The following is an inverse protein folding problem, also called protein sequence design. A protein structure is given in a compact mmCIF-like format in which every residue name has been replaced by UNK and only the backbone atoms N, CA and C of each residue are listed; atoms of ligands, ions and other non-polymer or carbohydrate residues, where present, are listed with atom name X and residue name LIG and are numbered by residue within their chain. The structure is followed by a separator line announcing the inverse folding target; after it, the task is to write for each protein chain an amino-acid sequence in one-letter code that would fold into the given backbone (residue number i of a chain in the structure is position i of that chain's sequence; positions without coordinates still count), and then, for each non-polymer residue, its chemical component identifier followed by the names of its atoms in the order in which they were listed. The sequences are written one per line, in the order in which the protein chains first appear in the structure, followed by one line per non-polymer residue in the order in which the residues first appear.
data_IF_320008621410
#
_entry.id   IF_320008621410
#
_cell.length_a   1.000
_cell.length_b   1.000
_cell.length_c   1.000
_cell.angle_alpha   90.00
_cell.angle_beta   90.00
_cell.angle_gamma   90.00
#
_symmetry.space_group_name_H-M   'P 1'
#
loop_
_entity.id
_entity.type
_entity.pdbx_description
1 polymer ?
#
# COMPACT_ATOMS: atom_id res chain seq x y z
N UNK A 1 20.23 -13.67 -2.60
CA UNK A 1 19.05 -13.00 -1.61
C UNK A 1 19.50 -11.51 -1.35
N UNK A 2 18.72 -11.04 -1.98
CA UNK A 2 18.30 -9.92 -1.63
C UNK A 2 17.80 -9.54 0.23
N UNK A 3 18.43 -9.05 1.03
CA UNK A 3 18.15 -8.73 2.38
C UNK A 3 17.26 -7.50 2.16
N UNK A 4 16.01 -8.20 2.52
CA UNK A 4 14.64 -7.34 2.85
C UNK A 4 15.07 -6.06 3.70
N UNK A 5 15.79 -4.59 3.26
CA UNK A 5 15.57 -3.62 3.69
C UNK A 5 14.62 -3.35 5.26
N UNK A 6 15.04 -3.30 6.48
CA UNK A 6 14.30 -2.93 7.59
C UNK A 6 13.64 -1.84 7.50
N UNK A 7 12.41 -1.84 7.22
CA UNK A 7 11.94 -0.72 7.43
C UNK A 7 11.13 -0.40 8.78
N UNK A 8 11.51 1.08 9.28
CA UNK A 8 11.67 1.63 11.04
C UNK A 8 10.33 2.71 10.57
N UNK A 9 9.00 2.00 12.01
CA UNK A 9 7.76 2.63 10.84
C UNK A 9 7.44 3.21 13.09
N UNK A 10 7.42 4.79 13.19
CA UNK A 10 6.78 5.25 14.48
C UNK A 10 5.60 5.04 13.94
N UNK A 11 4.63 4.57 14.80
CA UNK A 11 2.96 5.27 15.02
C UNK A 11 2.82 5.91 16.64
N UNK A 12 2.76 7.08 16.21
CA UNK A 12 2.17 8.38 16.75
C UNK A 12 0.32 8.14 17.27
N UNK A 13 -0.08 7.67 18.21
CA UNK A 13 -1.10 7.35 18.59
C UNK A 13 -1.95 7.28 20.09
N UNK A 14 -2.68 8.03 19.97
CA UNK A 14 -2.79 8.05 21.77
C UNK A 14 -4.12 6.77 22.44
N UNK A 15 -4.93 6.57 21.18
CA UNK A 15 -5.94 5.22 21.49
C UNK A 15 -4.95 3.94 21.22
N UNK A 16 -4.96 3.21 22.29
CA UNK A 16 -4.20 2.15 22.20
C UNK A 16 -4.64 0.74 21.35
N UNK A 17 -6.30 1.00 20.96
CA UNK A 17 -6.78 0.01 20.28
C UNK A 17 -6.21 0.14 18.79
N UNK A 18 -6.51 1.26 18.07
CA UNK A 18 -5.85 1.94 16.82
C UNK A 18 -4.68 1.52 16.42
N UNK A 19 -3.73 2.43 18.03
CA UNK A 19 -2.31 1.64 17.56
C UNK A 19 -2.07 0.61 17.59
N UNK A 20 -2.11 -0.21 18.13
CA UNK A 20 -2.25 -1.86 18.86
C UNK A 20 -2.37 -2.57 17.54
N UNK A 21 -3.38 -2.03 17.00
CA UNK A 21 -4.61 -2.70 15.80
C UNK A 21 -3.32 -2.40 14.44
N UNK A 22 -3.37 -0.92 14.25
CA UNK A 22 -2.25 -0.92 12.80
C UNK A 22 -0.94 -1.07 13.67
N UNK A 23 -0.19 -1.08 14.43
CA UNK A 23 1.15 -2.02 14.28
C UNK A 23 0.98 -3.70 14.00
N UNK A 24 -0.41 -4.21 14.28
CA UNK A 24 -0.21 -5.81 14.32
C UNK A 24 -0.34 -6.06 12.70
N UNK A 25 -1.19 -5.20 12.18
CA UNK A 25 -1.18 -5.15 10.85
C UNK A 25 -0.12 -4.86 10.11
N UNK A 26 0.78 -3.84 10.28
CA UNK A 26 2.22 -3.62 9.84
C UNK A 26 3.09 -4.35 9.80
N UNK A 27 3.17 -5.71 11.34
CA UNK A 27 4.16 -6.26 11.11
C UNK A 27 3.39 -7.85 10.65
N UNK A 28 2.78 -7.85 9.50
CA UNK A 28 1.65 -8.90 8.75
C UNK A 28 1.96 -8.25 7.25
N UNK A 29 2.24 -7.51 7.02
CA UNK A 29 2.39 -7.12 5.37
C UNK A 29 3.35 -7.94 5.10
N UNK A 30 2.95 -8.30 3.66
CA UNK A 30 3.45 -9.81 3.19
C UNK A 30 4.92 -8.92 2.40
N UNK A 31 6.18 -9.59 1.87
CA UNK A 31 7.05 -9.22 1.70
C UNK A 31 7.85 -7.28 2.03
N UNK A 32 7.22 -7.41 3.10
CA UNK A 32 8.10 -6.06 4.05
C UNK A 32 8.92 -6.51 5.13
N UNK A 33 9.82 -6.11 5.33
CA UNK A 33 10.51 -6.33 6.98
C UNK A 33 10.36 -4.86 7.83
N UNK A 34 9.06 -5.08 8.35
CA UNK A 34 8.81 -3.73 9.28
C UNK A 34 8.89 -3.64 10.48
N UNK A 35 10.00 -2.99 11.41
CA UNK A 35 9.89 -2.81 12.93
C UNK A 35 9.31 -1.60 13.28
N UNK A 36 8.28 -1.84 14.01
CA UNK A 36 7.42 -0.73 14.95
C UNK A 36 8.07 -0.28 16.22
N UNK A 37 7.67 1.16 16.18
CA UNK A 37 7.79 2.30 17.31
C UNK A 37 6.61 2.91 18.36
N UNK A 38 5.65 2.16 18.88
CA UNK A 38 4.86 2.84 19.19
C UNK A 38 4.96 3.97 19.99
N UNK A 39 3.87 5.19 19.92
CA UNK A 39 4.34 6.39 20.28
C UNK A 39 3.10 6.74 21.08
N UNK A 40 3.30 7.27 22.68
CA UNK A 40 1.88 7.48 22.97
C UNK A 40 1.71 8.86 23.40
N UNK A 41 2.74 9.71 23.78
CA UNK A 41 3.18 11.06 23.91
C UNK A 41 3.89 11.73 23.10
N UNK A 42 3.68 12.96 23.07
CA UNK A 42 4.60 14.16 22.33
C UNK A 42 6.05 13.91 22.73
N UNK A 43 6.28 14.15 24.36
CA UNK A 43 7.67 13.51 24.53
C UNK A 43 8.37 12.10 24.48
N UNK A 44 7.44 11.47 24.04
CA UNK A 44 7.41 10.09 23.56
C UNK A 44 8.14 10.35 21.87
N UNK A 45 7.25 10.78 21.46
CA UNK A 45 7.83 11.46 20.17
C UNK A 45 9.41 12.09 19.87
N UNK A 46 9.50 13.30 20.34
CA UNK A 46 10.84 13.38 20.60
C UNK A 46 11.79 12.81 21.21
N UNK A 47 11.75 11.95 22.27
CA UNK A 47 13.06 11.13 22.40
C UNK A 47 12.70 9.84 21.10
N UNK A 48 11.65 9.44 20.44
CA UNK A 48 11.68 8.70 19.34
C UNK A 48 12.37 9.63 17.86
N UNK A 49 12.18 10.52 17.83
CA UNK A 49 13.02 11.00 16.85
C UNK A 49 14.28 11.34 16.84
N UNK A 50 14.99 11.59 17.72
CA UNK A 50 16.24 11.84 18.62
C UNK A 50 17.34 10.34 18.54
N UNK A 51 16.54 9.26 19.12
CA UNK A 51 17.24 8.22 19.55
C UNK A 51 17.36 6.89 18.08
N UNK A 52 16.16 7.27 17.28
CA UNK A 52 15.67 6.52 16.17
C UNK A 52 15.65 6.59 14.56
N UNK A 53 15.25 8.13 14.67
CA UNK A 53 14.72 8.46 13.31
C UNK A 53 13.85 7.73 12.29
N UNK A 54 12.69 7.70 12.69
CA UNK A 54 12.25 6.20 11.88
C UNK A 54 12.19 6.72 10.34
N UNK A 55 12.09 5.75 9.06
CA UNK A 55 12.17 6.04 7.69
C UNK A 55 10.48 6.48 7.69
N UNK A 56 9.53 6.24 8.32
CA UNK A 56 7.74 6.33 8.42
C UNK A 56 7.20 6.92 9.72
N UNK A 57 6.74 8.04 10.11
CA UNK A 57 5.93 8.63 11.32
C UNK A 57 4.54 8.51 10.67
N UNK A 58 3.85 7.61 11.31
CA UNK A 58 2.34 7.39 10.98
C UNK A 58 2.21 8.46 12.09
N UNK A 59 1.24 9.55 12.02
CA UNK A 59 0.96 10.24 13.48
C UNK A 59 -0.69 10.64 13.16
N UNK A 60 -1.52 10.28 13.81
CA UNK A 60 -2.80 11.11 14.31
C UNK A 60 -2.79 12.49 13.97
N UNK A 61 -3.53 13.00 13.31
CA UNK A 61 -3.38 14.66 13.11
C UNK A 61 -3.95 15.55 14.81
N UNK A 62 -5.13 14.53 15.14
CA UNK A 62 -5.16 15.10 16.72
C UNK A 62 -4.22 14.71 17.93
N UNK A 63 -2.93 14.33 17.17
CA UNK A 63 -1.74 13.55 18.57
C UNK A 63 -1.82 14.10 19.51
N UNK A 64 -2.01 14.55 20.80
CA UNK A 64 -2.15 15.23 21.43
C UNK A 64 -2.29 16.66 21.07
N UNK A 65 -3.23 16.64 20.49
CA UNK A 65 -3.99 18.06 20.09
C UNK A 65 -3.41 18.20 18.80
N UNK A 66 -3.33 19.20 17.96
CA UNK A 66 -3.25 19.37 16.53
C UNK A 66 -1.49 19.30 16.21
N UNK A 67 -1.68 18.08 15.20
CA UNK A 67 0.09 17.64 14.84
C UNK A 67 0.33 19.19 13.36
N UNK A 68 0.89 19.57 13.88
CA UNK A 68 1.74 20.39 12.87
C UNK A 68 2.77 20.18 12.30
N UNK A 69 2.88 19.38 10.72
CA UNK A 69 3.52 19.18 9.69
C UNK A 69 4.88 20.01 9.71
N UNK A 70 4.58 21.21 9.48
CA UNK A 70 5.81 22.68 9.21
C UNK A 70 6.17 22.92 10.30
N UNK A 71 5.70 22.51 11.53
CA UNK A 71 6.27 23.06 12.74
C UNK A 71 7.42 22.14 13.12
N UNK A 72 6.45 20.85 13.25
CA UNK A 72 7.47 19.76 12.97
C UNK A 72 8.73 19.93 12.04
N UNK A 73 8.88 20.15 10.91
CA UNK A 73 9.82 19.73 9.74
C UNK A 73 10.77 21.16 10.08
N UNK A 74 10.20 22.08 10.67
CA UNK A 74 11.10 23.21 11.52
C UNK A 74 11.56 23.04 12.60
N UNK A 75 11.75 21.96 13.41
CA UNK A 75 12.53 21.49 13.99
C UNK A 75 13.35 20.33 14.26
N UNK A 76 13.11 19.71 12.84
CA UNK A 76 14.05 18.81 12.45
C UNK A 76 14.12 18.70 11.17
N UNK A 77 15.72 20.20 10.91
CA UNK A 77 15.61 20.67 9.72
C UNK A 77 15.99 19.60 8.27
N UNK A 78 16.33 18.66 8.57
CA UNK A 78 17.17 17.88 8.01
C UNK A 78 16.63 16.20 7.83
N UNK A 79 14.99 16.25 8.62
CA UNK A 79 14.43 14.85 8.66
C UNK A 79 14.10 14.41 6.96
N UNK A 80 14.54 13.25 6.58
CA UNK A 80 14.14 12.25 5.89
C UNK A 80 13.20 11.39 5.62
N UNK A 81 12.79 11.51 7.45
CA UNK A 81 11.42 10.43 7.51
C UNK A 81 9.72 11.32 6.92
N UNK A 82 9.75 10.20 6.56
CA UNK A 82 7.86 10.78 5.60
C UNK A 82 7.08 10.51 6.39
N UNK A 83 6.27 11.85 6.93
CA UNK A 83 5.02 12.03 7.33
C UNK A 83 3.88 11.64 6.68
N UNK A 84 3.49 10.51 7.80
CA UNK A 84 1.88 9.99 7.15
C UNK A 84 0.63 10.53 7.98
N UNK A 85 -0.44 10.81 7.94
CA UNK A 85 -1.51 11.19 8.64
C UNK A 85 -2.50 9.92 9.16
N UNK A 86 -2.84 9.56 10.25
CA UNK A 86 -3.97 8.48 10.64
C UNK A 86 -5.07 8.91 10.72
N UNK A 87 -5.69 8.82 9.73
CA UNK A 87 -7.19 9.16 9.68
C UNK A 87 -8.00 8.46 10.37
N UNK A 88 -8.47 8.76 11.59
CA UNK A 88 -9.41 7.95 12.54
C UNK A 88 -10.68 8.53 12.26
N UNK A 89 -10.93 9.86 11.98
CA UNK A 89 -12.06 10.55 12.42
C UNK A 89 -12.18 11.60 11.06
N UNK A 90 -13.46 12.76 10.66
CA UNK A 90 -13.15 13.35 9.62
C UNK A 90 -12.08 14.63 10.25
N UNK A 91 -11.25 15.01 9.06
CA UNK A 91 -10.27 15.54 9.32
C UNK A 91 -10.66 16.62 7.99
N UNK A 92 -10.61 18.32 8.05
CA UNK A 92 -10.59 18.75 6.72
C UNK A 92 -9.05 18.84 5.68
N UNK A 93 -9.50 19.01 5.14
CA UNK A 93 -8.33 19.26 3.85
C UNK A 93 -7.52 19.72 4.22
N UNK A 94 -7.83 20.82 4.58
CA UNK A 94 -6.55 22.04 4.59
C UNK A 94 -5.75 21.69 6.14
N UNK A 95 -6.10 20.74 6.79
CA UNK A 95 -5.58 20.00 7.69
C UNK A 95 -4.23 19.25 7.41
N UNK A 96 -4.73 18.52 6.23
CA UNK A 96 -4.09 17.51 5.95
C UNK A 96 -2.55 17.87 4.77
N UNK A 97 -2.69 19.55 5.42
CA UNK A 97 -1.21 20.10 4.11
C UNK A 97 0.02 19.65 4.92
N UNK A 98 1.10 19.51 3.74
CA UNK A 98 2.60 18.91 4.99
C UNK A 98 2.90 17.54 4.50
N UNK A 99 1.32 16.85 5.19
CA UNK A 99 1.56 15.34 4.88
C UNK A 99 1.84 14.84 3.69
N UNK A 100 2.78 13.40 3.39
CA UNK A 100 3.24 12.79 2.27
C UNK A 100 2.13 11.99 2.18
N UNK A 101 1.63 10.86 2.93
CA UNK A 101 0.26 10.12 2.45
C UNK A 101 -0.62 10.18 3.62
N UNK A 102 -2.41 9.72 3.12
CA UNK A 102 -2.98 9.28 4.90
C UNK A 102 -3.21 8.13 4.84
N UNK A 103 -3.21 7.51 5.81
CA UNK A 103 -3.82 5.92 6.25
C UNK A 103 -5.21 6.09 6.60
N UNK A 104 -6.23 5.73 6.40
CA UNK A 104 -7.68 5.63 6.82
C UNK A 104 -7.85 4.43 8.05
N UNK A 105 -8.49 4.24 8.85
CA UNK A 105 -8.70 3.66 10.03
C UNK A 105 -9.53 2.38 8.97
N UNK A 106 -10.28 2.54 7.72
CA UNK A 106 -10.96 1.41 7.16
C UNK A 106 -10.16 0.90 5.83
N UNK A 107 -8.52 1.23 5.89
CA UNK A 107 -7.86 1.05 4.70
C UNK A 107 -7.72 -0.26 5.07
N UNK A 108 -7.86 -1.60 3.63
CA UNK A 108 -7.39 -2.59 3.61
C UNK A 108 -6.14 -3.18 3.67
N UNK A 109 -5.61 -4.02 3.98
CA UNK A 109 -3.94 -4.47 4.09
C UNK A 109 -3.33 -4.15 2.73
N UNK A 110 -3.67 -4.47 0.97
CA UNK A 110 -3.77 -4.03 0.05
C UNK A 110 -3.24 -2.52 -0.20
N UNK A 111 -4.23 -1.76 0.20
CA UNK A 111 -4.16 -0.40 0.39
C UNK A 111 -2.86 -0.09 0.67
N UNK A 112 -2.42 -0.37 2.13
CA UNK A 112 -1.50 -0.06 3.06
C UNK A 112 -0.01 -0.52 2.66
N UNK A 113 -0.29 -1.75 1.69
CA UNK A 113 0.99 -2.15 1.67
C UNK A 113 1.77 -1.18 0.40
N UNK A 114 0.48 -1.30 -0.59
CA UNK A 114 0.84 0.00 -1.70
C UNK A 114 1.65 1.36 -1.22
N UNK A 115 0.57 1.66 -0.49
CA UNK A 115 0.94 2.93 0.44
C UNK A 115 2.70 3.02 1.22
N UNK A 116 3.09 2.12 1.76
CA UNK A 116 4.20 2.33 2.01
C UNK A 116 5.27 1.98 0.95
N UNK A 117 4.86 1.22 0.27
CA UNK A 117 5.65 0.96 -0.27
C UNK A 117 5.95 1.82 -1.71
N UNK A 118 4.98 2.75 -1.90
CA UNK A 118 5.26 4.12 -2.67
C UNK A 118 6.37 5.05 -1.98
N UNK A 119 5.90 5.34 -0.36
CA UNK A 119 6.87 5.78 0.54
C UNK A 119 8.28 5.56 0.73
N UNK A 120 8.20 4.35 0.50
CA UNK A 120 9.57 3.57 0.58
C UNK A 120 10.94 4.13 -0.67
N UNK A 121 10.47 4.09 -2.09
CA UNK A 121 10.87 4.22 -3.39
C UNK A 121 10.90 2.71 -3.51
N UNK A 122 10.19 1.84 -2.84
CA UNK A 122 11.00 0.50 -3.74
C UNK A 122 10.88 0.23 -4.80
N UNK A 123 10.04 1.32 -5.37
CA UNK A 123 10.21 1.57 -6.94
C UNK A 123 11.11 2.74 -7.24
N UNK A 124 12.50 1.99 -7.21
CA UNK A 124 13.45 2.84 -8.30
C UNK A 124 13.10 2.49 -9.56
N UNK A 125 13.63 3.52 -9.94
CA UNK A 125 12.93 3.52 -11.81
C UNK A 125 12.27 2.81 -12.37
N UNK A 126 11.29 3.24 -12.76
CA UNK A 126 10.72 2.94 -13.57
C UNK A 126 10.24 4.28 -14.26
N UNK A 127 10.33 5.38 -14.86
CA UNK A 127 10.03 6.95 -15.04
C UNK A 127 8.67 6.51 -16.25
N UNK A 128 7.63 5.61 -15.63
CA UNK A 128 6.11 6.30 -15.99
C UNK A 128 5.34 5.87 -15.11
N UNK A 129 4.68 6.82 -14.51
CA UNK A 129 3.76 6.97 -13.76
C UNK A 129 2.38 5.86 -14.41
N UNK A 130 1.51 5.45 -13.37
CA UNK A 130 0.41 5.24 -13.09
C UNK A 130 0.10 3.79 -14.96
N UNK A 131 0.33 2.78 -14.49
CA UNK A 131 -0.15 1.82 -14.91
C UNK A 131 -0.01 0.23 -14.49
N UNK A 132 1.70 -0.32 -13.80
CA UNK A 132 1.93 -1.10 -13.32
C UNK A 132 0.82 -2.17 -12.80
N UNK A 133 0.35 -3.12 -13.77
CA UNK A 133 0.08 -4.20 -12.88
C UNK A 133 0.08 -4.71 -11.95
N UNK A 134 -0.43 -4.93 -10.53
CA UNK A 134 -0.07 -5.54 -9.31
C UNK A 134 0.33 -7.07 -9.71
N UNK A 135 0.91 -7.60 -9.09
CA UNK A 135 1.00 -9.20 -9.16
C UNK A 135 -0.18 -10.07 -8.90
N UNK A 136 -0.92 -9.39 -8.18
CA UNK A 136 -2.26 -9.88 -8.09
C UNK A 136 -3.32 -9.57 -9.69
N UNK A 137 -3.00 -8.31 -10.05
CA UNK A 137 -3.84 -8.72 -11.24
C UNK A 137 -3.52 -9.45 -12.34
N UNK A 138 -2.21 -9.76 -12.64
CA UNK A 138 -1.43 -10.46 -13.30
C UNK A 138 -1.77 -11.87 -13.66
N UNK A 139 -1.80 -12.35 -12.28
CA UNK A 139 -2.29 -13.90 -11.63
C UNK A 139 -3.70 -13.57 -12.42
N UNK A 140 -4.58 -12.95 -12.20
CA UNK A 140 -5.91 -12.79 -12.69
C UNK A 140 -6.28 -13.29 -14.03
N UNK A 141 -5.58 -12.05 -14.66
CA UNK A 141 -5.15 -12.55 -16.36
C UNK A 141 -4.69 -13.24 -16.48
N UNK A 142 -4.28 -14.00 -15.90
CA UNK A 142 -3.51 -15.52 -16.42
C UNK A 142 -4.48 -16.45 -15.90
N UNK A 143 -5.14 -16.49 -15.16
CA UNK A 143 -6.89 -17.04 -15.00
C UNK A 143 -8.01 -17.28 -15.88
N UNK A 144 -8.19 -15.17 -16.29
CA UNK A 144 -8.95 -15.20 -17.18
C UNK A 144 -8.94 -15.41 -18.99
N UNK A 145 -7.19 -15.31 -19.11
CA UNK A 145 -7.16 -16.36 -20.16
C UNK A 145 -7.14 -17.30 -20.93
N UNK A 146 -6.51 -18.28 -19.69
CA UNK A 146 -7.01 -19.58 -19.36
C UNK A 146 -8.43 -20.29 -19.33
N UNK A 147 -9.29 -19.34 -19.75
CA UNK A 147 -10.65 -19.33 -19.56
C UNK A 147 -11.52 -19.78 -18.13
N UNK A 148 -11.10 -19.66 -16.81
CA UNK A 148 -12.00 -19.55 -15.88
C UNK A 148 -12.92 -18.68 -15.60
N UNK A 149 -13.67 -18.84 -14.93
CA UNK A 149 -14.71 -17.77 -14.21
C UNK A 149 -14.49 -17.28 -13.41
N UNK A 150 -15.12 -16.22 -12.98
CA UNK A 150 -15.26 -15.24 -11.66
C UNK A 150 -14.78 -16.14 -10.64
N UNK A 151 -15.83 -17.24 -10.32
CA UNK A 151 -16.05 -18.29 -9.27
C UNK A 151 -15.14 -18.96 -9.23
N UNK A 152 -14.48 -19.73 -10.48
CA UNK A 152 -13.10 -20.55 -10.66
C UNK A 152 -11.76 -19.61 -10.06
N UNK A 153 -11.77 -18.31 -10.46
CA UNK A 153 -10.73 -17.68 -10.14
C UNK A 153 -11.15 -17.73 -8.67
N UNK A 154 -11.98 -17.18 -7.80
CA UNK A 154 -11.86 -16.91 -6.31
C UNK A 154 -11.88 -17.94 -5.64
N UNK A 155 -12.25 -19.06 -6.17
CA UNK A 155 -11.77 -20.81 -5.04
C UNK A 155 -10.10 -20.86 -5.45
N UNK A 156 -9.79 -20.59 -6.75
CA UNK A 156 -8.43 -20.94 -6.73
C UNK A 156 -7.22 -19.82 -6.42
N UNK A 157 -7.63 -19.04 -6.40
CA UNK A 157 -6.73 -17.94 -5.58
C UNK A 157 -7.25 -17.48 -4.43
N UNK A 158 -8.14 -18.21 -3.90
CA UNK A 158 -8.84 -18.11 -2.25
C UNK A 158 -9.10 -16.56 -1.95
N UNK A 159 -9.91 -16.12 -2.54
CA UNK A 159 -10.58 -14.75 -2.60
C UNK A 159 -11.97 -14.92 -3.07
N UNK A 160 -12.50 -13.59 -2.08
CA UNK A 160 -13.74 -13.45 -2.72
C UNK A 160 -14.62 -13.43 -4.14
N UNK A 161 -15.67 -13.84 -4.55
CA UNK A 161 -15.76 -13.38 -5.95
C UNK A 161 -15.86 -11.83 -6.22
N UNK A 162 -16.60 -11.26 -5.02
CA UNK A 162 -16.69 -9.80 -5.43
C UNK A 162 -15.17 -8.75 -5.57
N UNK A 163 -13.84 -9.71 -5.05
CA UNK A 163 -12.67 -8.94 -5.10
C UNK A 163 -11.92 -9.48 -6.29
N UNK A 164 -12.35 -10.49 -7.05
CA UNK A 164 -12.18 -11.08 -8.53
C UNK A 164 -12.57 -9.85 -9.38
N UNK A 165 -13.66 -9.46 -9.28
CA UNK A 165 -14.86 -8.14 -10.04
C UNK A 165 -14.22 -6.79 -9.84
N UNK A 166 -13.56 -6.61 -8.50
CA UNK A 166 -12.93 -5.62 -8.04
C UNK A 166 -11.07 -5.52 -9.07
N UNK A 167 -10.84 -6.47 -9.13
CA UNK A 167 -9.24 -6.56 -9.67
C UNK A 167 -9.34 -6.52 -11.25
N UNK A 168 -10.61 -7.05 -11.18
CA UNK A 168 -11.02 -7.15 -13.07
C UNK A 168 -11.48 -5.77 -13.51
N UNK A 169 -11.95 -5.06 -13.00
CA UNK A 169 -12.36 -3.71 -12.87
C UNK A 169 -10.80 -2.70 -13.16
N UNK A 170 -9.95 -3.20 -11.99
CA UNK A 170 -8.40 -2.22 -12.15
C UNK A 170 -7.65 -2.54 -13.61
N UNK A 171 -7.86 -3.73 -13.57
CA UNK A 171 -7.34 -4.30 -15.02
C UNK A 171 -7.57 -3.77 -16.12
N UNK A 172 -8.84 -3.21 -16.54
CA UNK A 172 -9.67 -2.79 -17.61
C UNK A 172 -8.82 -1.22 -17.31
N UNK A 173 -9.20 -1.06 -16.07
CA UNK A 173 -8.89 0.62 -15.84
C UNK A 173 -7.59 1.03 -16.42
N UNK A 174 -6.30 -0.24 -15.73
CA UNK A 174 -4.99 -0.05 -16.03
C UNK A 174 -4.58 -0.01 -17.60
N UNK A 175 -5.20 -1.00 -18.11
CA UNK A 175 -4.82 -1.47 -19.51
C UNK A 175 -5.53 -0.86 -20.52
N UNK A 176 -7.09 0.26 -20.40
CA UNK A 176 -7.79 0.53 -21.18
C UNK A 176 -8.35 -0.93 -22.29
N UNK A 177 -8.29 -2.20 -21.64
CA UNK A 177 -9.10 -3.02 -22.46
C UNK A 177 -9.78 -3.70 -22.13
N UNK A 178 -10.91 -3.50 -22.95
CA UNK A 178 -12.19 -3.87 -22.57
C UNK A 178 -12.67 -5.41 -23.09
N UNK A 179 -12.06 -5.70 -24.23
CA UNK A 179 -12.08 -7.58 -24.44
C UNK A 179 -11.40 -8.24 -24.09
N UNK A 180 -12.00 -9.72 -24.02
CA UNK A 180 -11.83 -10.68 -23.83
C UNK A 180 -9.79 -11.20 -24.57
N UNK A 181 -10.12 -11.17 -26.31
CA UNK A 181 -8.87 -11.55 -26.82
C UNK A 181 -8.11 -9.96 -27.06
N UNK A 182 -8.08 -8.86 -26.49
CA UNK A 182 -7.35 -7.70 -26.37
C UNK A 182 -6.83 -8.23 -24.86
N UNK A 183 -7.18 -9.25 -23.81
CA UNK A 183 -6.23 -8.80 -22.98
C UNK A 183 -5.56 -10.02 -23.28
N UNK A 184 -6.10 -11.45 -23.58
CA UNK A 184 -4.85 -12.38 -24.07
C UNK A 184 -3.96 -12.25 -25.00
N UNK A 185 -4.31 -11.47 -25.93
CA UNK A 185 -2.84 -10.56 -26.38
C UNK A 185 -1.73 -10.00 -25.98
N UNK A 186 -2.41 -8.72 -25.09
CA UNK A 186 -1.45 -8.27 -24.10
C UNK A 186 -0.80 -9.12 -23.27
N UNK A 187 -1.39 -10.82 -22.84
CA UNK A 187 -1.12 -11.10 -22.10
C UNK A 187 0.20 -12.03 -22.27
N UNK A 188 -0.07 -12.55 -23.49
CA UNK A 188 0.78 -13.04 -24.55
C UNK A 188 2.66 -12.65 -24.43
N UNK A 189 1.85 -10.92 -25.41
CA UNK A 189 2.56 -10.09 -25.47
C UNK A 189 4.12 -9.78 -24.49
N UNK A 190 3.39 -9.81 -23.24
CA UNK A 190 3.81 -9.10 -21.77
C UNK A 190 4.47 -10.36 -20.94
N UNK A 191 4.84 -11.77 -21.65
CA UNK A 191 4.78 -12.69 -21.02
C UNK A 191 4.57 -13.54 -20.12
N UNK A 192 3.28 -12.97 -19.40
CA UNK A 192 2.23 -13.67 -18.67
C UNK A 192 2.25 -14.78 -18.40
N UNK A 193 1.59 -15.21 -19.89
CA UNK A 193 0.87 -16.50 -19.85
C UNK A 193 2.02 -17.16 -21.43
N UNK A 194 1.90 -18.61 -21.21
CA UNK A 194 2.72 -18.48 -22.71
C UNK A 194 1.40 -19.54 -23.50
N UNK A 195 1.68 -19.03 -24.68
CA UNK A 195 0.52 -19.77 -26.03
C UNK A 195 0.23 -21.00 -25.68
N UNK A 196 0.75 -22.03 -25.36
CA UNK A 196 0.74 -23.29 -24.66
C UNK A 196 -0.32 -23.40 -23.73
N UNK A 197 -0.65 -22.84 -22.92
CA UNK A 197 -1.58 -22.56 -21.67
C UNK A 197 -2.99 -21.93 -21.99
N UNK A 198 -3.01 -21.29 -23.19
CA UNK A 198 -4.49 -20.44 -23.98
C UNK A 198 -5.13 -21.77 -24.30
N UNK A 199 -6.28 -22.19 -24.01
CA UNK A 199 -7.64 -22.49 -24.10
C UNK A 199 -8.28 -22.52 -25.98
N UNK A 200 -7.77 -22.46 -26.99
CA UNK A 200 -8.22 -22.07 -27.71
C UNK A 200 -9.16 -23.16 -28.40
N UNK A 201 -10.54 -22.44 -28.07
CA UNK A 201 -12.12 -23.51 -28.95
C UNK A 201 -11.73 -22.57 -30.59
N UNK A 202 -11.53 -23.53 -31.20
CA UNK A 202 -11.58 -23.60 -32.98
C UNK A 202 -12.91 -24.25 -32.71
#
# INVERSE_FOLDING_TARGET
MKSQEIILIAVAETSVIVRSGLVAVLKRLPDMNIQTIEVTSKKGLQHCMEAHTPNILIVNPQFEGWFDVDAFKEHYPHLETKIVSLICTFVDANQLKGYEESINLFDDVESLEKKISVLMNFAEEDDSGQDTLSQREKEIIGCVVRGMTNKEIAEKLYISVHTVITHRRNITRKLQIHSAAGLTIYAIVNKLVELSEVKMKI
#
